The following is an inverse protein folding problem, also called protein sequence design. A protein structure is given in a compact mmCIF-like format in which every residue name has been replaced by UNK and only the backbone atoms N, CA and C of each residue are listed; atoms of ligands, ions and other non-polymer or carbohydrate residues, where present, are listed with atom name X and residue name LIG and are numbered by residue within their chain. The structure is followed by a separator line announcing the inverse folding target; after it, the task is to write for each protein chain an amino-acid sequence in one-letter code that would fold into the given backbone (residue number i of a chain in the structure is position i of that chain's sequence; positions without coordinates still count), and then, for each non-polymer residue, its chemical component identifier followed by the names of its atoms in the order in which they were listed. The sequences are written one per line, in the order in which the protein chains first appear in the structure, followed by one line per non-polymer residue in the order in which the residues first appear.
data_IF_971591498577
#
_entry.id   IF_971591498577
#
_cell.length_a   1.000
_cell.length_b   1.000
_cell.length_c   1.000
_cell.angle_alpha   90.00
_cell.angle_beta   90.00
_cell.angle_gamma   90.00
#
_symmetry.space_group_name_H-M   'P 1'
#
loop_
_entity.id
_entity.type
_entity.pdbx_description
1 polymer ?
#
# COMPACT_ATOMS: atom_id res chain seq x y z
N UNK A 1 10.42 -22.47 -6.33
CA UNK A 1 11.13 -22.12 -7.01
C UNK A 1 11.80 -21.14 -5.48
N UNK A 2 13.35 -20.88 -5.97
CA UNK A 2 14.09 -20.48 -4.26
C UNK A 2 14.25 -18.72 -4.82
N UNK A 3 13.80 -17.78 -3.09
CA UNK A 3 13.82 -16.04 -3.83
C UNK A 3 14.97 -15.92 -4.11
N UNK A 4 16.09 -16.59 -4.12
CA UNK A 4 17.18 -16.10 -4.17
C UNK A 4 17.50 -15.88 -5.70
N UNK A 5 16.70 -17.22 -6.45
CA UNK A 5 16.50 -17.09 -7.97
C UNK A 5 16.16 -15.94 -8.82
N UNK A 6 15.23 -15.32 -7.48
CA UNK A 6 14.07 -13.80 -8.35
C UNK A 6 15.17 -12.81 -8.47
N UNK A 7 15.00 -12.52 -9.92
CA UNK A 7 16.37 -11.07 -10.05
C UNK A 7 15.76 -10.23 -11.00
N UNK A 8 14.39 -10.29 -12.07
CA UNK A 8 13.77 -9.31 -12.42
C UNK A 8 12.40 -9.57 -11.82
N UNK A 9 12.22 -8.32 -11.70
CA UNK A 9 10.17 -8.06 -10.92
C UNK A 9 9.50 -7.08 -11.75
N UNK A 10 8.63 -7.55 -12.50
CA UNK A 10 7.79 -6.65 -13.80
C UNK A 10 6.97 -6.03 -12.62
N UNK A 11 6.65 -5.08 -12.84
CA UNK A 11 5.65 -3.59 -11.92
C UNK A 11 4.41 -3.50 -13.04
N UNK A 12 3.14 -4.27 -13.11
CA UNK A 12 2.31 -3.48 -14.10
C UNK A 12 1.06 -2.63 -13.71
N UNK A 13 1.56 -1.48 -14.46
CA UNK A 13 0.81 0.05 -13.74
C UNK A 13 2.03 0.84 -13.18
N UNK A 14 1.69 2.20 -13.67
CA UNK A 14 3.26 3.22 -13.27
C UNK A 14 2.52 4.36 -12.55
N UNK A 15 1.21 4.01 -11.91
CA UNK A 15 0.60 5.22 -10.73
C UNK A 15 1.03 5.29 -10.05
N UNK A 16 0.70 5.72 -8.82
CA UNK A 16 1.17 6.64 -7.66
C UNK A 16 1.80 4.68 -6.85
N UNK A 17 1.19 3.73 -6.59
CA UNK A 17 1.17 2.98 -5.99
C UNK A 17 2.56 1.69 -7.40
N UNK A 18 2.32 1.68 -8.29
CA UNK A 18 3.09 0.66 -9.06
C UNK A 18 4.83 1.64 -9.12
N UNK A 19 4.68 2.98 -8.93
CA UNK A 19 6.07 3.96 -9.00
C UNK A 19 7.19 3.61 -7.86
N UNK A 20 5.94 3.63 -6.49
CA UNK A 20 6.64 3.19 -5.38
C UNK A 20 7.23 1.95 -5.32
N UNK A 21 6.29 1.09 -5.78
CA UNK A 21 6.32 -0.34 -5.81
C UNK A 21 8.24 -0.71 -7.15
N UNK A 22 7.63 0.19 -7.71
CA UNK A 22 8.95 -0.31 -8.60
C UNK A 22 10.54 0.50 -8.24
N UNK A 23 10.02 1.22 -7.57
CA UNK A 23 11.73 2.08 -6.59
C UNK A 23 11.38 0.87 -5.48
N UNK A 24 11.20 0.53 -4.60
CA UNK A 24 11.32 -0.35 -3.87
C UNK A 24 12.46 -1.67 -4.24
N UNK A 25 11.90 -2.05 -5.08
CA UNK A 25 12.48 -3.46 -5.59
C UNK A 25 13.84 -2.81 -6.57
N UNK A 26 13.96 -1.82 -7.41
CA UNK A 26 15.18 -1.24 -7.79
C UNK A 26 16.33 -0.97 -7.35
N UNK A 27 15.70 -0.42 -5.94
CA UNK A 27 16.63 0.54 -4.48
C UNK A 27 17.41 -0.86 -3.67
N UNK A 28 16.68 -1.96 -3.92
CA UNK A 28 17.05 -3.56 -3.29
C UNK A 28 17.83 -4.48 -4.61
N UNK A 29 18.08 -3.71 -5.43
CA UNK A 29 19.53 -4.10 -6.13
C UNK A 29 18.57 -5.06 -7.43
N UNK A 30 16.93 -5.36 -7.71
CA UNK A 30 16.67 -6.29 -8.55
C UNK A 30 16.51 -5.12 -9.90
N UNK A 31 16.44 -5.90 -10.88
CA UNK A 31 16.15 -5.64 -12.06
C UNK A 31 14.47 -5.14 -12.42
N UNK A 32 14.03 -4.06 -12.66
CA UNK A 32 12.62 -3.45 -12.45
C UNK A 32 12.11 -3.48 -14.28
N UNK A 33 11.29 -4.47 -14.59
CA UNK A 33 10.64 -3.57 -15.93
C UNK A 33 9.09 -3.07 -15.15
N UNK A 34 8.88 -1.77 -15.92
CA UNK A 34 7.90 -0.78 -15.65
C UNK A 34 7.40 -0.59 -16.18
N UNK A 35 5.83 -1.04 -16.79
CA UNK A 35 4.95 -1.11 -17.96
C UNK A 35 3.46 0.04 -17.13
N UNK A 36 3.34 1.08 -18.41
CA UNK A 36 2.37 1.72 -18.48
C UNK A 36 1.52 1.46 -19.61
N UNK A 37 0.75 1.57 -20.01
CA UNK A 37 -0.07 2.08 -21.70
C UNK A 37 0.28 3.15 -22.24
N UNK A 38 1.41 4.26 -21.87
CA UNK A 38 1.22 5.38 -22.19
C UNK A 38 2.91 5.57 -21.41
N UNK A 39 3.47 6.44 -22.65
CA UNK A 39 4.94 7.05 -22.23
C UNK A 39 4.98 8.04 -21.26
N UNK A 40 3.95 8.80 -21.08
CA UNK A 40 4.05 9.89 -20.49
C UNK A 40 4.16 9.78 -19.23
N UNK A 41 2.99 8.57 -18.71
CA UNK A 41 2.61 7.95 -17.29
C UNK A 41 4.12 7.46 -16.72
N UNK A 42 5.03 6.84 -17.71
CA UNK A 42 6.38 6.24 -17.75
C UNK A 42 7.37 7.52 -17.10
N UNK A 43 7.46 8.36 -17.66
CA UNK A 43 7.87 9.62 -17.86
C UNK A 43 8.31 10.65 -16.83
N UNK A 44 6.57 10.43 -16.40
CA UNK A 44 6.16 10.75 -14.91
C UNK A 44 6.56 10.03 -13.94
N UNK A 45 6.44 8.67 -13.85
CA UNK A 45 6.53 7.99 -12.66
C UNK A 45 8.58 7.94 -12.50
N UNK A 46 9.20 8.14 -13.24
CA UNK A 46 10.37 8.09 -13.26
C UNK A 46 10.90 9.20 -12.44
N UNK A 47 10.28 10.78 -12.93
CA UNK A 47 10.42 11.75 -12.15
C UNK A 47 10.45 12.21 -10.95
N UNK A 48 9.40 11.20 -10.47
CA UNK A 48 8.79 10.93 -8.86
C UNK A 48 9.55 10.41 -8.11
N UNK A 49 10.03 8.85 -8.96
CA UNK A 49 10.83 8.23 -8.49
C UNK A 49 12.43 8.84 -7.71
N UNK A 50 12.80 9.57 -8.82
CA UNK A 50 14.12 10.45 -8.83
C UNK A 50 13.80 11.50 -7.38
N UNK A 51 12.69 12.26 -7.40
CA UNK A 51 12.19 12.98 -6.46
C UNK A 51 11.93 12.54 -4.62
N UNK A 52 11.86 11.39 -5.06
CA UNK A 52 11.54 10.33 -3.84
C UNK A 52 12.86 10.08 -3.17
N UNK A 53 13.94 10.05 -4.16
CA UNK A 53 15.24 9.42 -3.93
C UNK A 53 15.93 11.00 -3.73
N UNK A 54 15.90 11.67 -3.80
CA UNK A 54 16.17 13.18 -3.65
C UNK A 54 15.71 13.77 -2.32
N UNK A 55 14.49 13.29 -1.53
CA UNK A 55 14.52 13.55 -0.32
C UNK A 55 15.39 12.05 0.62
N UNK A 56 15.18 11.19 0.42
CA UNK A 56 16.10 9.93 1.00
C UNK A 56 17.85 10.55 1.28
N UNK A 57 18.01 11.12 0.43
CA UNK A 57 19.31 11.97 0.35
C UNK A 57 19.53 12.84 1.30
N UNK A 58 18.67 14.01 1.01
CA UNK A 58 18.37 15.05 1.95
C UNK A 58 18.13 14.83 3.64
N UNK A 59 17.65 13.53 3.53
CA UNK A 59 17.64 12.52 5.26
C UNK A 59 18.91 11.70 5.31
N UNK A 60 20.04 12.35 4.59
CA UNK A 60 20.82 11.05 5.07
C UNK A 60 20.70 9.30 4.87
N UNK A 61 19.80 8.87 4.43
CA UNK A 61 19.57 7.66 3.75
C UNK A 61 20.06 7.14 2.80
N UNK A 62 20.21 7.45 1.52
CA UNK A 62 21.43 7.19 0.59
C UNK A 62 22.15 8.68 0.36
N UNK A 63 23.52 7.53 -0.46
CA UNK A 63 24.07 8.69 -1.22
C UNK A 63 23.75 9.43 -2.55
N UNK A 64 23.82 10.39 -3.05
CA UNK A 64 23.83 11.07 -4.11
C UNK A 64 23.78 10.55 -5.02
N UNK A 65 25.05 9.92 -5.47
CA UNK A 65 25.14 9.11 -6.61
C UNK A 65 24.58 7.82 -6.64
N UNK A 66 23.88 6.96 -5.32
CA UNK A 66 22.86 6.00 -5.85
C UNK A 66 21.76 6.01 -6.50
N UNK A 67 21.22 7.51 -6.74
CA UNK A 67 19.91 7.71 -7.54
C UNK A 67 19.73 7.33 -9.04
N UNK A 68 21.50 7.75 -9.55
CA UNK A 68 21.47 7.32 -11.26
C UNK A 68 21.22 5.41 -11.37
N UNK A 69 22.10 4.90 -10.23
CA UNK A 69 22.17 3.50 -9.98
C UNK A 69 20.97 2.83 -9.91
N UNK A 70 20.32 3.20 -9.01
CA UNK A 70 18.65 2.72 -8.79
C UNK A 70 17.66 3.00 -9.96
N UNK A 71 17.65 4.18 -11.03
CA UNK A 71 16.86 4.51 -12.03
C UNK A 71 18.02 3.85 -13.08
N UNK A 72 18.75 3.39 -13.15
CA UNK A 72 19.27 2.55 -14.15
C UNK A 72 18.98 1.00 -14.39
N UNK A 73 18.39 0.56 -13.19
CA UNK A 73 18.01 -0.44 -12.88
C UNK A 73 16.34 -0.88 -13.53
N UNK A 74 15.45 0.25 -13.62
CA UNK A 74 14.44 0.23 -13.87
C UNK A 74 14.49 0.61 -15.36
N UNK A 75 13.92 -0.58 -16.57
CA UNK A 75 13.32 -0.30 -17.80
C UNK A 75 12.23 -0.19 -17.52
N UNK A 76 11.85 0.84 -18.81
CA UNK A 76 9.91 1.30 -19.25
C UNK A 76 9.19 0.64 -20.54
N UNK A 77 8.65 -0.09 -20.51
CA UNK A 77 7.68 -0.63 -20.99
C UNK A 77 6.43 -0.23 -21.63
N UNK A 78 5.90 0.18 -22.48
CA UNK A 78 4.08 0.22 -22.93
C UNK A 78 3.32 -1.41 -23.80
N UNK A 79 4.21 -2.49 -23.91
CA UNK A 79 3.37 -3.37 -23.69
C UNK A 79 3.97 -4.34 -22.88
N UNK A 80 2.64 -5.27 -22.50
CA UNK A 80 2.80 -6.07 -21.13
C UNK A 80 3.51 -7.41 -21.66
N UNK A 81 3.43 -7.92 -22.57
CA UNK A 81 4.25 -8.88 -23.21
C UNK A 81 6.04 -8.80 -23.03
N UNK A 82 6.01 -7.73 -23.55
CA UNK A 82 7.30 -6.86 -23.27
C UNK A 82 8.32 -7.01 -21.92
N UNK A 83 7.32 -6.37 -21.22
CA UNK A 83 7.28 -5.73 -19.80
C UNK A 83 7.39 -7.46 -18.59
N UNK A 84 6.76 -8.62 -19.41
CA UNK A 84 6.75 -9.79 -18.77
C UNK A 84 7.79 -11.15 -19.00
N UNK A 85 8.06 -11.35 -20.12
CA UNK A 85 8.67 -12.32 -20.53
C UNK A 85 10.07 -12.52 -19.88
N UNK A 86 10.64 -12.02 -19.16
CA UNK A 86 11.64 -12.41 -18.46
C UNK A 86 11.72 -11.92 -16.84
N UNK A 87 10.85 -12.11 -16.52
CA UNK A 87 9.99 -11.89 -15.09
C UNK A 87 10.18 -12.90 -14.25
N UNK A 88 10.71 -12.54 -13.09
CA UNK A 88 10.10 -14.01 -12.29
C UNK A 88 9.16 -13.97 -11.35
N UNK A 89 8.97 -12.48 -11.02
CA UNK A 89 8.15 -12.02 -9.92
C UNK A 89 7.20 -11.05 -10.36
N UNK A 90 5.82 -10.70 -10.91
CA UNK A 90 5.07 -9.72 -11.33
C UNK A 90 4.00 -9.11 -9.94
N UNK A 91 4.02 -7.85 -10.18
CA UNK A 91 3.14 -7.03 -9.06
C UNK A 91 2.26 -6.04 -10.31
N UNK A 92 0.80 -6.73 -10.01
CA UNK A 92 0.06 -5.64 -10.33
C UNK A 92 -0.31 -4.93 -9.84
N UNK A 93 -0.64 -3.26 -10.65
CA UNK A 93 -0.61 -2.22 -9.56
C UNK A 93 -2.03 -1.20 -10.72
N UNK A 94 -2.45 -2.05 -11.05
CA UNK A 94 -3.80 -1.13 -11.93
C UNK A 94 -4.37 -0.51 -11.16
N UNK A 95 -5.54 0.24 -12.03
CA UNK A 95 -6.53 0.61 -11.42
C UNK A 95 -7.60 -0.64 -10.62
N UNK A 96 -8.21 0.07 -9.51
CA UNK A 96 -9.04 -1.39 -8.84
C UNK A 96 -10.58 -1.57 -9.43
N UNK A 97 -10.26 -1.86 -10.34
CA UNK A 97 -11.73 -2.26 -11.00
C UNK A 97 -11.51 -4.06 -11.19
N UNK A 98 -12.31 -4.71 -11.16
CA UNK A 98 -12.01 -6.60 -11.03
C UNK A 98 -12.16 -6.78 -12.66
N UNK A 99 -12.56 -6.36 -13.58
CA UNK A 99 -12.94 -6.58 -14.81
C UNK A 99 -11.28 -6.21 -15.80
N UNK A 100 -10.52 -5.44 -15.16
CA UNK A 100 -9.73 -4.57 -15.63
C UNK A 100 -8.73 -5.82 -15.07
N UNK A 101 -8.80 -5.97 -13.71
CA UNK A 101 -7.72 -6.88 -13.35
C UNK A 101 -7.74 -8.29 -13.74
N UNK A 102 -8.65 -9.10 -13.68
CA UNK A 102 -9.03 -10.13 -14.57
C UNK A 102 -8.49 -10.24 -16.42
N UNK A 103 -9.17 -9.16 -16.87
CA UNK A 103 -7.86 -8.78 -18.00
C UNK A 103 -6.47 -8.98 -18.01
N UNK A 104 -5.89 -8.48 -17.24
CA UNK A 104 -4.69 -8.13 -16.71
C UNK A 104 -3.85 -10.11 -16.40
N UNK A 105 -4.43 -10.20 -15.85
CA UNK A 105 -4.29 -11.72 -15.66
C UNK A 105 -4.08 -12.42 -16.04
N UNK A 106 -5.68 -12.88 -16.92
CA UNK A 106 -5.46 -13.34 -18.25
C UNK A 106 -4.08 -13.23 -19.27
N UNK A 107 -3.81 -12.11 -19.54
CA UNK A 107 -2.73 -11.77 -20.48
C UNK A 107 -1.59 -12.35 -19.78
N UNK A 108 -0.95 -12.79 -18.22
CA UNK A 108 -0.10 -12.45 -17.26
C UNK A 108 -0.07 -14.38 -17.65
N UNK A 109 -1.46 -14.58 -17.81
CA UNK A 109 -1.10 -16.32 -17.42
C UNK A 109 -0.88 -16.73 -19.14
N UNK A 110 -0.70 -15.76 -19.91
CA UNK A 110 -0.37 -16.31 -21.53
C UNK A 110 1.33 -15.83 -21.76
N UNK A 111 1.73 -14.65 -20.74
CA UNK A 111 3.21 -13.79 -21.23
C UNK A 111 4.23 -14.75 -20.23
N UNK A 112 3.74 -14.62 -18.99
CA UNK A 112 4.62 -15.25 -17.79
C UNK A 112 5.04 -16.81 -18.57
N UNK A 113 6.30 -17.28 -17.94
CA UNK A 113 6.40 -18.75 -18.04
C UNK A 113 5.65 -19.55 -16.95
N UNK A 114 5.56 -20.60 -16.60
CA UNK A 114 4.89 -21.06 -15.59
C UNK A 114 5.02 -21.04 -13.90
N UNK A 115 6.35 -20.92 -13.99
CA UNK A 115 6.56 -20.67 -12.12
C UNK A 115 7.12 -19.40 -12.03
N UNK A 116 6.49 -18.07 -12.33
CA UNK A 116 6.08 -16.92 -12.45
C UNK A 116 5.39 -16.75 -11.01
N UNK A 117 5.39 -16.37 -10.14
CA UNK A 117 4.25 -15.47 -9.16
C UNK A 117 3.47 -14.58 -9.74
N UNK A 118 2.32 -14.56 -9.72
CA UNK A 118 1.42 -13.56 -10.17
C UNK A 118 1.18 -12.52 -8.69
N UNK A 119 1.41 -11.29 -8.62
CA UNK A 119 0.79 -10.91 -7.13
C UNK A 119 -0.03 -9.51 -7.34
N UNK A 120 -1.32 -9.26 -6.72
CA UNK A 120 -1.89 -8.11 -7.32
C UNK A 120 -1.78 -7.32 -6.00
N UNK A 121 -1.66 -6.04 -6.08
CA UNK A 121 -1.35 -4.79 -5.29
C UNK A 121 -3.19 -4.31 -5.04
N UNK A 122 -4.31 -5.47 -5.13
CA UNK A 122 -5.26 -4.90 -4.54
C UNK A 122 -5.77 -4.43 -3.23
N UNK A 123 -6.72 -3.44 -2.75
CA UNK A 123 -6.47 -3.13 -1.93
C UNK A 123 -7.70 -3.30 -1.39
N UNK A 124 -8.92 -3.63 -1.78
CA UNK A 124 -10.77 -4.15 -1.52
C UNK A 124 -10.75 -5.45 -2.90
N UNK A 125 -10.34 -5.55 -3.83
CA UNK A 125 -10.87 -6.95 -4.28
C UNK A 125 -10.69 -8.11 -3.75
N UNK A 126 -11.46 -8.94 -4.14
CA UNK A 126 -10.42 -10.62 -3.75
C UNK A 126 -9.70 -11.28 -4.37
N UNK A 127 -8.58 -11.56 -3.89
CA UNK A 127 -7.57 -12.53 -4.28
C UNK A 127 -8.05 -13.53 -5.12
N UNK A 128 -8.87 -14.50 -4.33
CA UNK A 128 -9.09 -15.55 -5.03
C UNK A 128 -10.30 -15.41 -6.19
N UNK A 129 -10.92 -14.21 -6.36
CA UNK A 129 -11.67 -13.88 -7.51
C UNK A 129 -10.79 -13.51 -8.74
N UNK A 130 -9.54 -13.16 -8.38
CA UNK A 130 -8.49 -12.18 -9.53
C UNK A 130 -7.97 -13.79 -9.97
N UNK A 131 -7.48 -14.45 -9.42
CA UNK A 131 -6.65 -15.84 -9.09
C UNK A 131 -7.30 -16.86 -10.14
N UNK A 132 -8.75 -17.06 -10.38
CA UNK A 132 -9.44 -17.26 -11.36
C UNK A 132 -9.56 -17.22 -12.51
N UNK A 133 -9.15 -16.34 -13.27
CA UNK A 133 -8.80 -15.29 -14.38
C UNK A 133 -7.51 -16.65 -14.97
N UNK A 134 -6.71 -17.07 -14.00
CA UNK A 134 -5.61 -17.76 -14.29
C UNK A 134 -5.48 -19.20 -14.15
N UNK A 135 -4.53 -19.74 -15.15
CA UNK A 135 -4.76 -21.55 -14.94
C UNK A 135 -4.02 -21.72 -14.34
N UNK A 136 -3.20 -20.96 -13.51
CA UNK A 136 -2.17 -21.40 -11.91
C UNK A 136 -2.68 -20.33 -11.09
N UNK A 137 -3.62 -20.79 -10.77
CA UNK A 137 -4.63 -19.99 -9.29
C UNK A 137 -3.67 -19.96 -7.86
N UNK A 138 -2.77 -21.30 -8.04
CA UNK A 138 -1.77 -21.53 -7.09
C UNK A 138 -0.73 -20.55 -6.84
N UNK A 139 -0.32 -19.94 -7.79
CA UNK A 139 0.76 -19.09 -8.13
C UNK A 139 0.36 -17.50 -8.00
N UNK A 140 -1.12 -17.05 -7.66
CA UNK A 140 -1.60 -16.00 -7.49
C UNK A 140 -1.66 -15.78 -6.37
N UNK A 141 -1.08 -14.34 -5.71
CA UNK A 141 -1.16 -13.99 -4.24
C UNK A 141 -1.28 -12.55 -3.96
N UNK A 142 -2.28 -11.84 -2.49
CA UNK A 142 -2.04 -10.30 -2.49
C UNK A 142 -0.85 -10.13 -2.21
N UNK A 143 -0.42 -8.52 -2.60
CA UNK A 143 0.69 -8.34 -1.90
C UNK A 143 0.23 -6.67 -1.72
N UNK A 144 -0.59 -6.03 -0.78
CA UNK A 144 -1.10 -4.91 -0.61
C UNK A 144 -0.22 -3.47 -0.21
N UNK A 145 0.53 -3.13 -0.80
CA UNK A 145 1.33 -1.89 0.34
C UNK A 145 0.76 -0.80 0.08
N UNK A 146 0.61 -0.09 1.47
CA UNK A 146 0.61 1.10 1.56
C UNK A 146 0.85 2.47 1.06
N UNK A 147 0.41 3.18 0.79
CA UNK A 147 0.47 4.95 0.07
C UNK A 147 1.33 5.67 1.41
N UNK A 148 2.30 6.31 1.19
CA UNK A 148 3.59 5.88 -0.06
C UNK A 148 3.79 4.23 0.26
N UNK A 149 4.17 3.63 -0.66
CA UNK A 149 4.70 2.64 -0.73
C UNK A 149 6.43 2.63 -0.30
N UNK A 150 7.39 3.82 -0.81
CA UNK A 150 8.53 4.03 -0.42
C UNK A 150 8.71 4.10 0.32
N UNK A 151 7.94 4.13 1.60
CA UNK A 151 8.11 5.14 3.18
C UNK A 151 7.56 3.99 3.82
N UNK A 152 6.04 3.67 3.82
CA UNK A 152 5.72 2.47 4.69
C UNK A 152 5.94 1.43 4.57
N UNK A 153 6.49 0.68 5.71
CA UNK A 153 7.20 -0.52 5.70
C UNK A 153 6.85 -2.07 5.65
N UNK A 154 5.24 -1.85 6.08
CA UNK A 154 4.24 -3.02 6.20
C UNK A 154 3.74 -3.50 4.45
N UNK A 155 3.57 -4.89 4.27
CA UNK A 155 2.82 -5.15 3.41
C UNK A 155 2.20 -6.22 3.56
N UNK A 156 0.67 -6.17 3.09
CA UNK A 156 -0.45 -7.23 3.61
C UNK A 156 -0.22 -8.59 2.27
N UNK A 157 0.36 -9.78 2.99
CA UNK A 157 0.88 -11.31 1.66
C UNK A 157 -0.68 -11.38 1.64
N UNK A 158 -1.48 -11.94 1.36
CA UNK A 158 -2.88 -12.26 1.40
C UNK A 158 -3.20 -13.57 0.64
N UNK A 159 -3.39 -14.65 1.26
CA UNK A 159 -3.65 -15.60 0.49
C UNK A 159 -5.10 -16.02 -0.41
N UNK A 160 -5.08 -16.14 -1.42
CA UNK A 160 -6.25 -16.75 -1.97
C UNK A 160 -6.35 -17.92 -1.94
N UNK A 161 -7.89 -18.45 -1.43
CA UNK A 161 -8.31 -20.00 -0.97
C UNK A 161 -7.39 -20.53 -1.99
N UNK A 162 -6.77 -21.03 -3.43
CA UNK A 162 -5.86 -21.13 -3.89
C UNK A 162 -4.52 -21.09 -4.09
N UNK A 163 -4.50 -19.95 -3.51
CA UNK A 163 -2.51 -19.85 -3.18
C UNK A 163 -1.73 -20.66 -2.43
N UNK A 164 -0.68 -21.20 -2.91
CA UNK A 164 -0.36 -22.43 -2.15
C UNK A 164 0.45 -21.34 -0.76
N UNK A 165 0.93 -22.73 -0.32
CA UNK A 165 2.28 -22.11 1.03
C UNK A 165 3.43 -21.86 0.67
N UNK A 166 3.92 -21.93 -0.65
CA UNK A 166 4.77 -21.78 -1.00
C UNK A 166 5.24 -20.99 -2.22
N UNK A 167 3.79 -20.05 -2.83
CA UNK A 167 3.66 -18.95 -3.44
C UNK A 167 3.70 -17.61 -1.95
N UNK A 168 3.04 -18.22 -0.94
CA UNK A 168 3.14 -17.52 0.47
C UNK A 168 4.29 -17.16 1.07
N UNK A 169 5.23 -18.13 1.00
CA UNK A 169 6.44 -18.03 1.51
C UNK A 169 7.42 -17.59 0.69
N UNK A 170 7.51 -17.71 -0.36
CA UNK A 170 8.25 -16.73 -1.17
C UNK A 170 8.04 -15.57 -1.18
N UNK A 171 6.69 -14.94 -1.43
CA UNK A 171 6.60 -13.65 -1.37
C UNK A 171 6.81 -13.23 -0.35
N UNK A 172 6.24 -13.93 0.84
CA UNK A 172 6.63 -13.32 2.59
C UNK A 172 8.45 -13.35 2.15
N UNK A 173 9.39 -13.96 2.01
CA UNK A 173 10.84 -13.85 1.84
C UNK A 173 10.72 -12.67 1.03
N UNK A 174 10.42 -12.37 -0.31
CA UNK A 174 11.01 -11.41 -0.99
C UNK A 174 10.76 -10.23 -0.42
N UNK A 175 9.50 -10.16 0.14
CA UNK A 175 9.16 -8.76 0.72
C UNK A 175 10.30 -7.98 2.04
N UNK A 176 10.59 -9.39 2.99
CA UNK A 176 11.60 -9.43 3.53
C UNK A 176 13.13 -9.05 3.15
N UNK A 177 13.36 -9.44 2.34
CA UNK A 177 14.40 -9.28 1.25
C UNK A 177 14.58 -7.89 1.15
N UNK A 178 13.57 -7.09 0.45
CA UNK A 178 13.36 -5.57 -0.15
C UNK A 178 13.16 -4.80 1.54
N UNK A 179 13.66 -5.41 2.40
CA UNK A 179 13.23 -4.43 4.12
C UNK A 179 11.95 -4.21 3.93
N UNK A 180 10.85 -4.81 3.59
CA UNK A 180 9.60 -4.59 4.04
C UNK A 180 9.16 -5.83 5.17
N UNK A 181 8.15 -5.52 6.21
CA UNK A 181 7.51 -6.31 6.68
C UNK A 181 6.00 -6.80 6.19
N UNK A 182 6.35 -8.29 5.68
CA UNK A 182 5.35 -8.93 5.27
C UNK A 182 4.16 -8.96 6.62
N UNK A 183 3.35 -8.81 6.54
CA UNK A 183 2.29 -9.53 7.40
C UNK A 183 1.20 -10.32 6.67
N UNK A 184 1.63 -12.12 6.73
CA UNK A 184 0.48 -12.93 6.64
C UNK A 184 -1.01 -12.83 6.60
N UNK A 185 -1.84 -12.49 6.09
CA UNK A 185 -2.82 -12.68 5.88
C UNK A 185 -3.90 -13.82 5.14
N UNK A 186 -4.18 -14.87 6.35
CA UNK A 186 -4.60 -16.02 6.11
C UNK A 186 -5.76 -16.28 5.26
N UNK A 187 -6.66 -15.44 5.17
CA UNK A 187 -8.00 -15.63 4.49
C UNK A 187 -8.13 -14.43 3.67
N UNK A 188 -8.32 -14.82 2.36
CA UNK A 188 -9.37 -13.63 1.58
C UNK A 188 -10.83 -13.08 2.05
N UNK A 189 -10.15 -11.70 2.33
CA UNK A 189 -11.63 -11.16 3.32
C UNK A 189 -11.43 -9.75 2.83
N UNK A 190 -12.94 -9.27 2.35
CA UNK A 190 -12.96 -7.86 1.80
C UNK A 190 -12.46 -6.62 2.27
N UNK A 191 -11.52 -5.53 1.33
CA UNK A 191 -10.84 -4.71 2.36
C UNK A 191 -9.70 -4.84 3.33
N UNK A 192 -9.09 -6.76 3.15
CA UNK A 192 -7.73 -7.39 4.12
C UNK A 192 -7.65 -6.46 5.62
N UNK A 193 -7.00 -6.93 6.39
CA UNK A 193 -7.13 -5.87 7.64
C UNK A 193 -7.09 -4.58 8.14
N UNK A 194 -5.68 -4.20 7.67
CA UNK A 194 -5.46 -2.82 7.70
C UNK A 194 -7.24 -1.85 7.01
N UNK A 195 -6.98 -2.22 6.04
CA UNK A 195 -8.27 -0.87 5.75
C UNK A 195 -9.73 -1.46 6.04
N UNK A 196 -9.76 -2.52 6.47
CA UNK A 196 -10.91 -2.86 7.47
C UNK A 196 -10.89 -2.04 9.18
N UNK A 197 -9.60 -1.96 9.56
CA UNK A 197 -9.72 -1.66 10.78
C UNK A 197 -9.85 0.23 10.59
N UNK A 198 -8.85 0.45 9.70
CA UNK A 198 -9.16 2.39 8.95
C UNK A 198 -10.23 2.72 9.35
N UNK A 199 -11.27 1.67 8.53
CA UNK A 199 -12.56 1.80 7.86
C UNK A 199 -13.62 2.05 8.99
N UNK A 200 -13.31 1.24 10.09
CA UNK A 200 -14.05 0.87 11.19
C UNK A 200 -13.92 2.32 11.92
N UNK A 201 -12.39 2.72 12.49
CA UNK A 201 -12.60 4.04 12.53
C UNK A 201 -12.88 4.97 12.18
N UNK A 202 -12.62 5.50 10.87
CA UNK A 202 -13.32 6.32 10.11
C UNK A 202 -15.14 6.47 10.65
N UNK A 203 -15.74 5.09 10.35
CA UNK A 203 -17.38 5.24 10.09
C UNK A 203 -17.68 5.83 11.46
N UNK A 204 -16.88 5.28 12.78
CA UNK A 204 -17.14 6.40 13.87
C UNK A 204 -16.71 7.25 14.06
N UNK A 205 -15.50 7.98 13.79
CA UNK A 205 -15.53 9.67 13.81
C UNK A 205 -16.11 10.61 12.47
N UNK A 206 -16.90 9.87 11.42
CA UNK A 206 -17.70 10.50 10.48
C UNK A 206 -19.31 10.24 11.59
N UNK A 207 -19.66 9.76 12.06
CA UNK A 207 -20.64 9.33 12.52
C UNK A 207 -20.66 10.66 13.45
N UNK A 208 -19.62 10.61 14.36
CA UNK A 208 -19.33 11.66 15.78
C UNK A 208 -19.39 13.20 15.38
N UNK A 209 -18.96 13.57 13.82
CA UNK A 209 -18.97 15.07 13.09
C UNK A 209 -20.24 15.01 12.74
N UNK A 210 -21.19 14.04 12.08
CA UNK A 210 -22.41 14.39 11.59
C UNK A 210 -23.40 14.43 13.13
N UNK A 211 -23.39 13.68 13.85
CA UNK A 211 -24.03 14.07 15.35
C UNK A 211 -23.66 15.49 15.66
N UNK A 212 -22.56 16.65 15.36
CA UNK A 212 -22.40 17.71 15.78
C UNK A 212 -21.16 17.78 17.48
N UNK A 213 -20.89 16.19 17.69
CA UNK A 213 -19.90 16.09 18.42
C UNK A 213 -19.08 16.44 18.85
N UNK A 214 -18.56 16.86 17.90
CA UNK A 214 -16.61 17.87 17.53
C UNK A 214 -16.63 18.26 16.33
N UNK A 215 -15.69 19.14 16.14
CA UNK A 215 -15.39 19.20 15.05
C UNK A 215 -14.56 18.56 14.51
N UNK A 216 -14.19 19.15 13.11
CA UNK A 216 -12.81 18.20 12.08
C UNK A 216 -11.39 17.97 13.18
N UNK A 217 -11.11 19.68 12.99
CA UNK A 217 -10.03 19.61 13.85
C UNK A 217 -9.23 18.61 15.40
N UNK A 218 -11.01 18.55 16.17
CA UNK A 218 -10.84 18.20 17.63
C UNK A 218 -10.82 16.49 16.93
N UNK A 219 -11.71 15.88 16.31
CA UNK A 219 -11.21 14.08 16.02
C UNK A 219 -10.14 14.25 15.42
N UNK A 220 -9.43 14.75 14.51
CA UNK A 220 -8.15 14.60 14.29
C UNK A 220 -6.92 14.88 15.17
N UNK A 221 -7.72 15.68 15.94
CA UNK A 221 -6.63 15.82 17.17
C UNK A 221 -6.20 15.06 18.36
N UNK A 222 -7.97 14.82 19.05
CA UNK A 222 -7.94 13.26 19.26
C UNK A 222 -7.05 12.34 19.16
N UNK A 223 -7.77 11.46 18.09
CA UNK A 223 -7.24 10.51 17.13
C UNK A 223 -5.49 10.85 17.30
N UNK A 224 -5.18 11.65 17.01
CA UNK A 224 -3.46 11.96 16.73
C UNK A 224 -2.82 12.06 17.84
N UNK A 225 -3.35 12.53 19.14
CA UNK A 225 -2.54 12.95 20.11
C UNK A 225 -2.76 11.87 21.26
N UNK A 226 -4.11 10.78 20.97
CA UNK A 226 -4.14 10.10 22.27
C UNK A 226 -3.92 8.62 21.93
N UNK A 227 -4.46 8.23 21.19
CA UNK A 227 -4.03 6.45 20.96
C UNK A 227 -3.23 6.03 19.65
N UNK A 228 -3.67 7.12 18.79
CA UNK A 228 -3.10 7.32 17.40
C UNK A 228 -1.57 7.43 17.58
N UNK A 229 -1.01 8.43 18.64
CA UNK A 229 0.28 8.64 18.74
C UNK A 229 0.97 7.28 19.08
N UNK A 230 0.20 6.17 19.82
CA UNK A 230 1.10 5.12 20.52
C UNK A 230 0.75 3.77 19.41
N UNK A 231 0.68 4.03 18.19
CA UNK A 231 -0.18 3.05 17.33
C UNK A 231 1.62 2.20 16.11
N UNK A 232 2.00 3.57 16.37
CA UNK A 232 3.36 3.22 15.63
C UNK A 232 4.07 2.22 16.55
N UNK A 233 3.85 2.12 17.55
CA UNK A 233 4.95 1.28 18.91
C UNK A 233 3.68 0.22 19.58
N UNK A 234 3.03 0.37 19.32
CA UNK A 234 1.81 -0.76 20.05
C UNK A 234 0.45 -0.92 19.63
N UNK A 235 0.36 -1.92 19.03
CA UNK A 235 -0.93 -2.92 18.18
C UNK A 235 -1.35 -2.77 19.58
N UNK A 236 -3.13 -3.26 18.85
CA UNK A 236 -4.54 -3.13 19.70
C UNK A 236 -4.06 -4.17 20.60
N UNK A 237 -3.81 -5.34 20.35
CA UNK A 237 -3.65 -6.35 21.58
C UNK A 237 -2.35 -6.34 22.22
N UNK A 238 -1.58 -5.85 22.03
CA UNK A 238 -0.34 -5.36 23.10
C UNK A 238 -0.87 -4.21 24.08
N UNK A 239 -1.68 -3.26 23.33
CA UNK A 239 -2.64 -2.58 24.52
C UNK A 239 -3.52 -2.54 25.01
N UNK A 240 -3.86 -3.97 24.94
CA UNK A 240 -5.14 -4.84 25.37
C UNK A 240 -4.02 -5.29 26.67
N UNK A 241 -3.08 -6.30 26.47
CA UNK A 241 -2.49 -6.87 27.47
C UNK A 241 -1.92 -5.96 28.56
N UNK A 242 -1.33 -4.60 28.41
CA UNK A 242 -0.91 -3.61 29.02
C UNK A 242 -1.43 -3.38 29.77
N UNK A 243 -2.55 -2.84 29.48
CA UNK A 243 -4.12 -2.40 30.43
C UNK A 243 -5.04 -3.86 31.08
N UNK A 244 -4.95 -4.45 30.63
CA UNK A 244 -5.64 -5.91 31.36
C UNK A 244 -6.83 -6.14 30.71
N UNK A 245 -6.92 -7.17 29.88
CA UNK A 245 -7.76 -7.83 29.40
C UNK A 245 -9.68 -7.91 29.78
N UNK A 246 -9.08 -7.59 31.17
CA UNK A 246 -10.58 -8.11 31.70
C UNK A 246 -11.19 -5.98 31.94
N UNK A 247 -9.97 -5.18 32.00
CA UNK A 247 -10.59 -3.90 31.99
C UNK A 247 -10.91 -3.61 30.31
N UNK A 248 -10.48 -4.29 29.65
CA UNK A 248 -10.94 -4.08 28.26
C UNK A 248 -12.09 -4.53 27.76
N UNK A 249 -12.53 -5.72 28.71
CA UNK A 249 -14.05 -6.69 28.41
C UNK A 249 -14.68 -5.54 29.18
N UNK A 250 -14.59 -5.10 30.35
CA UNK A 250 -15.41 -4.25 31.02
C UNK A 250 -16.22 -3.05 30.11
N UNK A 251 -14.99 -2.58 30.09
CA UNK A 251 -15.22 -1.15 29.10
C UNK A 251 -16.21 -1.35 27.72
N UNK A 252 -15.89 -2.20 26.79
CA UNK A 252 -16.34 -2.98 25.48
C UNK A 252 -17.91 -3.07 25.85
N UNK A 253 -17.73 -4.15 27.09
CA UNK A 253 -19.52 -4.26 27.10
C UNK A 253 -20.25 -3.29 27.28
N UNK A 254 -19.15 -2.15 27.74
CA UNK A 254 -20.72 -0.50 28.10
C UNK A 254 -20.15 -0.14 26.66
N UNK A 255 -18.91 -0.07 25.88
CA UNK A 255 -19.35 1.08 24.74
C UNK A 255 -19.87 0.36 23.38
N UNK A 256 -19.74 -1.09 23.28
CA UNK A 256 -20.36 -1.56 21.54
C UNK A 256 -21.81 -1.11 22.03
N UNK A 257 -22.20 -0.68 22.74
CA UNK A 257 -23.90 -0.85 22.52
C UNK A 257 -24.47 0.75 21.99
N UNK A 258 -23.48 1.29 21.92
CA UNK A 258 -23.58 2.97 21.67
C UNK A 258 -21.89 2.99 20.32
N UNK A 259 -21.71 2.31 19.87
CA UNK A 259 -20.70 2.53 18.95
C UNK A 259 -21.73 2.58 17.63
N UNK A 260 -21.49 3.28 16.64
CA UNK A 260 -22.07 3.38 15.07
C UNK A 260 -22.14 2.10 14.58
N UNK A 261 -23.26 1.37 14.27
CA UNK A 261 -22.63 0.33 13.55
C UNK A 261 -23.68 -0.09 12.20
N UNK A 262 -24.05 1.33 11.34
CA UNK A 262 -24.79 1.24 9.78
C UNK A 262 -23.95 0.38 9.20
N UNK A 263 -24.59 0.01 8.09
CA UNK A 263 -23.72 -0.61 7.10
C UNK A 263 -23.99 0.61 6.56
N UNK A 264 -24.62 1.43 6.53
CA UNK A 264 -24.28 2.32 5.20
C UNK A 264 -23.53 4.01 5.80
N UNK A 265 -22.62 4.52 4.86
CA UNK A 265 -21.87 5.28 4.60
C UNK A 265 -22.53 6.55 5.94
N UNK A 266 -22.31 7.18 6.74
CA UNK A 266 -22.88 8.79 7.69
C UNK A 266 -23.12 9.34 5.96
N UNK A 267 -24.13 10.72 6.17
CA UNK A 267 -24.87 11.06 5.05
C UNK A 267 -23.97 12.17 5.15
N UNK A 268 -23.43 13.14 6.03
CA UNK A 268 -21.95 13.78 5.53
C UNK A 268 -21.32 13.40 4.67
N UNK A 269 -20.64 12.39 4.64
CA UNK A 269 -19.78 11.90 3.50
C UNK A 269 -20.16 12.15 1.76
N UNK A 270 -21.88 11.36 2.30
CA UNK A 270 -22.57 11.37 0.68
C UNK A 270 -22.44 13.21 0.27
N UNK A 271 -23.03 14.02 0.90
CA UNK A 271 -23.09 14.98 0.95
C UNK A 271 -21.74 15.80 0.49
N UNK A 272 -20.83 15.42 0.81
CA UNK A 272 -19.54 16.18 0.46
C UNK A 272 -19.73 15.42 -1.20
N UNK A 273 -19.86 14.78 -1.23
CA UNK A 273 -19.40 14.21 -2.58
C UNK A 273 -20.35 14.25 -3.86
N UNK A 274 -21.84 14.50 -3.54
CA UNK A 274 -22.59 15.60 -4.21
C UNK A 274 -22.58 16.69 -4.29
N UNK A 275 -21.48 17.56 -2.99
CA UNK A 275 -21.27 18.64 -3.80
C UNK A 275 -19.86 19.21 -4.61
N UNK A 276 -19.45 18.20 -4.51
CA UNK A 276 -18.33 17.74 -5.42
C UNK A 276 -16.57 17.92 -4.70
N UNK A 277 -16.88 18.23 -3.29
CA UNK A 277 -16.01 18.30 -2.29
C UNK A 277 -14.94 17.20 -2.05
N UNK A 278 -13.88 17.52 -3.26
CA UNK A 278 -13.23 15.76 -3.44
C UNK A 278 -11.92 15.83 -2.16
N UNK A 279 -11.87 17.24 -1.43
CA UNK A 279 -10.66 17.07 -0.74
C UNK A 279 -9.30 17.57 -1.97
N UNK A 280 -8.12 17.33 -1.64
CA UNK A 280 -7.22 18.08 -2.47
C UNK A 280 -7.64 17.93 -4.04
N UNK A 281 -8.25 16.97 -4.66
CA UNK A 281 -8.83 16.86 -6.00
C UNK A 281 -9.42 18.20 -6.95
N UNK A 282 -10.17 18.77 -5.80
CA UNK A 282 -11.22 20.09 -5.79
C UNK A 282 -11.12 21.04 -5.09
N UNK A 283 -10.29 20.91 -4.11
CA UNK A 283 -9.48 22.32 -3.27
C UNK A 283 -10.34 22.14 -2.12
N UNK A 284 -11.12 21.51 -2.04
CA UNK A 284 -12.53 21.63 -0.97
C UNK A 284 -12.65 19.94 -0.46
N UNK A 285 -12.98 19.85 1.20
CA UNK A 285 -13.31 18.29 1.67
C UNK A 285 -13.88 18.86 2.80
N UNK A 286 -13.08 18.09 4.22
CA UNK A 286 -13.47 18.45 5.50
C UNK A 286 -12.66 19.13 6.20
N UNK A 287 -11.35 19.92 4.95
CA UNK A 287 -10.57 20.67 4.77
C UNK A 287 -10.74 21.68 3.69
N UNK A 288 -9.96 22.87 3.85
CA UNK A 288 -9.70 23.81 2.35
C UNK A 288 -8.41 23.61 1.99
N UNK A 289 -8.16 23.77 0.90
CA UNK A 289 -6.40 23.42 0.21
C UNK A 289 -6.35 24.11 -0.93
N UNK A 290 -5.22 25.36 -0.44
CA UNK A 290 -4.48 25.59 -1.86
C UNK A 290 -3.47 24.28 -2.22
N UNK A 291 -2.66 25.34 -3.65
CA UNK A 291 -1.47 24.29 -4.06
C UNK A 291 -0.31 24.22 -2.64
N UNK A 292 -0.32 25.29 -2.36
CA UNK A 292 0.63 25.55 -1.22
C UNK A 292 0.40 24.26 0.11
N UNK A 293 -0.07 24.50 0.25
CA UNK A 293 -0.83 23.87 1.70
C UNK A 293 -1.28 22.19 1.38
N UNK A 294 -1.87 22.08 0.07
CA UNK A 294 -1.12 20.34 -0.32
C UNK A 294 -0.09 19.80 -0.37
N UNK A 295 0.93 20.63 -0.65
CA UNK A 295 2.42 20.90 -0.92
C UNK A 295 3.27 20.23 0.04
N UNK A 296 2.79 21.64 1.45
CA UNK A 296 2.94 21.24 2.68
C UNK A 296 2.94 20.07 3.41
N UNK A 297 1.26 19.77 3.44
CA UNK A 297 0.75 18.78 4.21
C UNK A 297 1.09 17.25 3.78
N UNK A 298 1.58 17.39 2.48
CA UNK A 298 2.50 16.00 2.00
C UNK A 298 3.87 16.39 2.34
N UNK A 299 4.44 17.06 2.22
CA UNK A 299 6.04 17.01 2.45
C UNK A 299 5.96 17.01 4.21
N UNK A 300 5.65 17.52 5.27
CA UNK A 300 5.12 17.28 6.58
C UNK A 300 4.72 16.03 6.73
N UNK A 301 3.78 14.85 6.25
CA UNK A 301 3.61 13.67 6.71
C UNK A 301 4.69 13.28 5.89
N UNK A 302 5.55 12.95 4.92
CA UNK A 302 6.97 12.37 4.36
C UNK A 302 7.74 12.44 5.26
N UNK A 303 8.25 13.91 5.76
CA UNK A 303 9.11 13.96 7.26
C UNK A 303 8.89 13.31 8.24
N UNK A 304 7.77 13.36 8.77
CA UNK A 304 7.47 12.46 9.60
C UNK A 304 7.24 11.20 9.75
N UNK A 305 6.73 10.76 8.83
CA UNK A 305 7.18 9.43 7.96
C UNK A 305 8.73 8.20 8.44
N UNK A 306 9.33 9.70 7.88
CA UNK A 306 10.94 9.41 7.88
C UNK A 306 11.42 8.62 9.31
N UNK A 307 10.87 9.80 9.81
CA UNK A 307 11.57 10.07 11.66
C UNK A 307 10.61 8.36 11.99
N UNK A 308 9.45 8.53 12.14
CA UNK A 308 9.40 7.22 12.68
C UNK A 308 9.75 6.04 12.03
N UNK A 309 9.69 5.83 10.57
CA UNK A 309 9.70 4.62 10.31
C UNK A 309 11.52 4.59 9.91
N UNK A 310 12.58 5.30 10.42
CA UNK A 310 13.85 5.45 10.16
C UNK A 310 14.43 3.93 10.53
N UNK A 311 14.43 3.47 11.30
CA UNK A 311 15.27 2.00 11.22
C UNK A 311 14.77 1.20 10.37
N UNK A 312 13.38 1.49 9.84
CA UNK A 312 13.26 0.22 8.59
C UNK A 312 13.59 0.78 7.29
N UNK A 313 13.57 2.14 7.08
CA UNK A 313 14.37 2.25 5.69
C UNK A 313 15.53 2.12 5.64
N UNK A 314 16.54 2.35 7.39
CA UNK A 314 17.78 2.23 7.31
C UNK A 314 18.26 0.63 6.50
N UNK A 315 17.73 0.20 7.26
CA UNK A 315 17.54 -1.56 6.94
C UNK A 315 17.21 -1.47 5.50
N UNK A 316 16.05 -1.05 4.88
CA UNK A 316 15.75 -0.99 3.18
C UNK A 316 16.99 -0.43 2.14
N UNK A 317 17.13 0.75 2.52
CA UNK A 317 18.52 1.45 1.78
C UNK A 317 19.99 0.82 2.14
N UNK A 318 19.99 -0.10 3.22
CA UNK A 318 21.36 -0.32 3.24
C UNK A 318 22.48 -0.61 2.31
N UNK A 319 22.24 -1.21 0.80
CA UNK A 319 22.43 -1.33 -0.53
C UNK A 319 23.41 0.05 -1.08
N UNK A 320 22.64 1.24 -0.57
CA UNK A 320 22.57 2.79 -1.42
C UNK A 320 23.26 3.54 -0.21
N UNK A 321 23.29 3.35 0.40
CA UNK A 321 24.70 4.00 1.93
C UNK A 321 26.06 4.53 1.82
#
# INVERSE_FOLDING_TARGET
MDVENISRISVIGAGIMGRGIAQIFAQSGYNVSLMARRKETLNQALKQIRSNLNLFVKHNLIRKDAIEDVLSRIETYISLEDAVKEADFVIEAVPEDINVKKEVFQSLDTYCADHVILATNTSSLSVTEISLATKRPDRVVGTHFWNPAHLMPLVEVTKGDYTSEETMDITSKLMKKVGKVPARVLKDIPGGIGNRIQVAMWREALWLLDQGVASVEDIDNIVKLTFGARLPFMGPFLTADLNGVDLILRVHKKLYRHLYSSVEPPKILEEKVERGEFGIKTGKGFYSWTKETIERAIADRNENLIKIFRPYLENQLRLLR
#
